data_IF_049142555587
#
_entry.id   IF_049142555587
#
_cell.length_a   1.000
_cell.length_b   1.000
_cell.length_c   1.000
_cell.angle_alpha   90.00
_cell.angle_beta   90.00
_cell.angle_gamma   90.00
#
_symmetry.space_group_name_H-M   'P 1'
#
loop_
_entity.id
_entity.type
_entity.pdbx_description
1 polymer ?
#
# COMPACT_ATOMS: atom_id res chain seq x y z
N UNK A 1 7.22 -3.92 -6.02
CA UNK A 1 6.79 -4.03 -4.99
C UNK A 1 5.56 -4.78 -4.60
N UNK A 2 4.76 -5.19 -4.72
CA UNK A 2 4.18 -6.75 -4.47
C UNK A 2 5.11 -8.26 -4.55
N UNK A 3 6.27 -7.59 -5.76
CA UNK A 3 7.11 -8.87 -5.70
C UNK A 3 7.97 -8.68 -4.37
N UNK A 4 7.91 -7.65 -3.76
CA UNK A 4 9.04 -7.23 -2.09
C UNK A 4 7.67 -7.77 -0.84
N UNK A 5 6.57 -7.11 -1.20
CA UNK A 5 5.66 -7.50 -0.05
C UNK A 5 5.87 -9.39 0.27
N UNK A 6 5.34 -9.89 -1.39
CA UNK A 6 5.76 -11.64 -0.60
C UNK A 6 6.69 -12.44 -0.95
N UNK A 7 8.08 -11.29 -0.95
CA UNK A 7 8.94 -11.82 -0.30
C UNK A 7 9.01 -11.87 1.56
N UNK A 8 8.34 -11.01 1.63
CA UNK A 8 8.72 -10.19 2.90
C UNK A 8 7.40 -10.84 3.79
N UNK A 9 6.40 -12.33 3.37
CA UNK A 9 5.52 -12.61 3.87
C UNK A 9 3.93 -11.76 3.72
N UNK A 10 4.13 -10.44 3.55
CA UNK A 10 2.89 -9.86 3.50
C UNK A 10 2.08 -10.63 2.30
N UNK A 11 1.04 -10.04 2.48
CA UNK A 11 -0.33 -10.37 1.56
C UNK A 11 -0.33 -9.24 0.35
N UNK A 12 -0.37 -9.49 -0.92
CA UNK A 12 -0.38 -8.85 -2.23
C UNK A 12 -0.88 -7.97 -1.88
N UNK A 13 -0.80 -6.58 -2.03
CA UNK A 13 -1.75 -5.05 -2.07
C UNK A 13 -2.40 -4.96 -3.07
N UNK A 14 -3.50 -4.18 -3.58
CA UNK A 14 -4.21 -4.17 -4.88
C UNK A 14 -4.73 -2.81 -4.38
N UNK A 15 -4.27 -1.54 -5.30
CA UNK A 15 -4.30 -0.57 -5.14
C UNK A 15 -5.98 -0.24 -6.05
N UNK A 16 -7.02 0.63 -5.15
CA UNK A 16 -8.19 0.76 -6.22
C UNK A 16 -7.71 1.18 -7.00
N UNK A 17 -8.29 1.53 -8.60
CA UNK A 17 -8.46 2.65 -9.39
C UNK A 17 -8.83 3.63 -8.92
N UNK A 18 -9.66 4.08 -8.01
CA UNK A 18 -10.30 5.37 -7.31
C UNK A 18 -8.94 5.88 -6.99
N UNK A 19 -8.37 5.25 -6.31
CA UNK A 19 -6.78 5.92 -5.43
C UNK A 19 -5.90 6.06 -6.34
N UNK A 20 -6.10 5.91 -7.53
CA UNK A 20 -4.71 6.21 -8.58
C UNK A 20 -4.04 7.07 -8.51
N UNK A 21 -4.93 8.50 -8.14
CA UNK A 21 -4.42 9.91 -8.38
C UNK A 21 -3.63 9.92 -6.84
N UNK A 22 -4.25 9.35 -5.73
CA UNK A 22 -3.33 9.97 -4.35
C UNK A 22 -2.13 8.52 -4.25
N UNK A 23 -2.29 7.70 -5.51
CA UNK A 23 -1.14 7.00 -5.42
C UNK A 23 0.20 8.07 -6.32
N UNK A 24 -0.36 8.38 -7.31
CA UNK A 24 0.34 9.19 -8.20
C UNK A 24 1.13 10.45 -7.53
N UNK A 25 0.24 11.01 -6.76
CA UNK A 25 0.62 11.76 -5.98
C UNK A 25 1.49 11.60 -5.10
N UNK A 26 1.63 10.56 -4.15
CA UNK A 26 2.60 10.16 -3.34
C UNK A 26 3.71 9.38 -3.88
N UNK A 27 3.47 9.50 -4.99
CA UNK A 27 4.85 8.89 -5.60
C UNK A 27 5.80 9.80 -6.33
N UNK A 28 5.02 11.29 -6.74
CA UNK A 28 5.64 12.46 -6.91
C UNK A 28 5.95 13.30 -5.99
N UNK A 29 5.23 12.89 -4.93
CA UNK A 29 6.03 13.60 -3.46
C UNK A 29 7.30 12.86 -3.35
N UNK A 30 7.29 11.44 -3.15
CA UNK A 30 8.55 10.47 -3.07
C UNK A 30 9.55 11.38 -3.46
N UNK A 31 9.23 11.26 -5.69
CA UNK A 31 10.10 11.77 -6.25
C UNK A 31 10.49 13.09 -6.15
N UNK A 32 10.07 14.16 -6.01
CA UNK A 32 10.08 15.41 -6.15
C UNK A 32 11.17 15.88 -5.04
N UNK A 33 9.90 15.45 -3.57
CA UNK A 33 10.87 15.86 -2.37
C UNK A 33 11.50 14.97 -1.43
N UNK A 34 11.68 13.97 -2.11
CA UNK A 34 12.42 12.50 -1.00
C UNK A 34 11.86 12.10 0.09
N UNK A 35 10.78 12.89 0.18
CA UNK A 35 9.54 11.85 1.39
C UNK A 35 8.97 11.31 0.77
N UNK A 36 9.29 10.07 1.66
CA UNK A 36 8.64 8.79 1.68
C UNK A 36 7.25 8.96 2.26
N UNK A 37 7.13 8.91 3.40
CA UNK A 37 6.07 8.69 4.48
C UNK A 37 4.51 9.33 3.48
N UNK A 38 4.24 9.73 2.66
CA UNK A 38 3.06 9.93 1.82
C UNK A 38 2.96 8.12 1.49
N UNK A 39 3.97 7.77 0.91
CA UNK A 39 3.67 6.54 0.43
C UNK A 39 3.61 5.44 0.69
N UNK A 40 4.26 5.66 2.23
CA UNK A 40 4.62 4.61 3.34
C UNK A 40 3.40 4.52 4.00
N UNK A 41 2.16 6.04 4.36
CA UNK A 41 1.28 5.83 5.13
C UNK A 41 0.30 5.21 3.64
N UNK A 42 0.50 5.44 3.02
CA UNK A 42 -0.83 4.68 1.88
C UNK A 42 -0.67 3.21 1.75
N UNK A 43 0.89 3.00 2.00
CA UNK A 43 0.81 1.30 2.20
C UNK A 43 0.72 0.63 2.93
N UNK A 44 0.47 1.25 4.45
CA UNK A 44 0.21 0.91 5.42
C UNK A 44 -1.40 0.84 5.77
N UNK A 45 -1.94 1.73 5.09
CA UNK A 45 -3.51 1.57 4.48
C UNK A 45 -3.55 0.29 4.40
N UNK A 46 -3.40 0.25 2.85
CA UNK A 46 -4.08 -0.89 2.34
C UNK A 46 -3.31 -2.65 2.75
N UNK A 47 -2.13 -2.09 3.21
CA UNK A 47 -1.68 -3.56 4.22
C UNK A 47 -2.86 -4.01 5.33
N UNK A 48 -2.86 -3.29 5.87
CA UNK A 48 -3.72 -3.16 7.17
C UNK A 48 -5.19 -3.69 6.80
N UNK A 49 -5.96 -2.84 6.14
CA UNK A 49 -7.14 -3.80 5.14
C UNK A 49 -7.23 -4.94 4.66
N UNK A 50 -6.22 -5.08 4.31
CA UNK A 50 -5.94 -6.71 3.67
C UNK A 50 -5.81 -7.71 4.81
N UNK A 51 -5.13 -7.53 5.50
CA UNK A 51 -4.48 -8.07 6.72
C UNK A 51 -5.94 -8.37 7.19
N UNK A 52 -6.48 -7.08 7.81
CA UNK A 52 -8.06 -6.98 8.44
C UNK A 52 -9.30 -7.74 7.64
N UNK A 53 -9.44 -8.30 5.88
CA UNK A 53 -9.97 -8.59 5.47
C UNK A 53 -9.72 -10.48 5.54
N UNK A 54 -8.28 -10.26 5.50
CA UNK A 54 -7.65 -12.17 5.87
C UNK A 54 -8.29 -12.80 7.35
N UNK A 55 -7.88 -11.38 7.97
CA UNK A 55 -8.73 -12.31 9.75
C UNK A 55 -9.99 -12.53 9.89
N UNK A 56 -10.74 -11.27 9.17
CA UNK A 56 -12.56 -11.70 9.22
C UNK A 56 -13.01 -12.89 7.93
N UNK A 57 -12.06 -13.55 7.39
CA UNK A 57 -12.50 -14.62 7.13
C UNK A 57 -12.34 -16.02 7.79
N UNK A 58 -11.14 -15.68 8.69
CA UNK A 58 -10.85 -16.84 9.75
C UNK A 58 -11.95 -17.04 10.91
N UNK A 59 -12.67 -15.65 11.26
CA UNK A 59 -13.40 -15.64 12.33
C UNK A 59 -14.92 -16.71 12.00
#
# INVERSE_FOLDING_TARGET
MNLELMKAGFPPIDIKFTDRLAYYQAFDTFHSKGNPSEMEDLFARYVNERLDQYLSILE
#
